data_IF_561868497012
#
_entry.id   IF_561868497012
#
_cell.length_a   1.000
_cell.length_b   1.000
_cell.length_c   1.000
_cell.angle_alpha   90.00
_cell.angle_beta   90.00
_cell.angle_gamma   90.00
#
_symmetry.space_group_name_H-M   'P 1'
#
loop_
_entity.id
_entity.type
_entity.pdbx_description
1 polymer ?
#
# COMPACT_ATOMS: atom_id res chain seq x y z
N UNK A 1 3.21 28.51 -19.01
CA UNK A 1 4.62 27.67 -18.56
C UNK A 1 3.64 26.35 -18.90
N UNK A 2 4.72 25.91 -19.79
CA UNK A 2 4.47 24.09 -20.81
C UNK A 2 4.73 23.50 -19.53
N UNK A 3 3.52 23.00 -19.17
CA UNK A 3 3.13 21.42 -18.11
C UNK A 3 4.28 20.88 -19.32
N UNK A 4 4.97 20.67 -18.27
CA UNK A 4 6.58 18.99 -18.06
C UNK A 4 6.04 17.83 -18.62
N UNK A 5 5.00 17.41 -19.58
CA UNK A 5 5.18 15.83 -19.16
C UNK A 5 6.50 15.18 -19.36
N UNK A 6 6.06 14.43 -17.96
CA UNK A 6 7.42 13.55 -17.42
C UNK A 6 6.97 12.21 -18.04
N UNK A 7 7.88 12.27 -19.30
CA UNK A 7 7.75 10.91 -19.89
C UNK A 7 8.35 9.78 -18.54
N UNK A 8 7.59 9.37 -18.31
CA UNK A 8 8.35 7.74 -16.87
C UNK A 8 8.07 6.92 -18.34
N UNK A 9 9.14 6.11 -18.46
CA UNK A 9 9.42 5.22 -18.93
C UNK A 9 8.33 3.99 -17.79
N UNK A 10 7.90 3.12 -18.83
CA UNK A 10 7.03 2.07 -17.86
C UNK A 10 8.00 1.51 -16.97
N UNK A 11 9.12 1.00 -17.47
CA UNK A 11 10.07 -0.26 -16.34
C UNK A 11 10.15 0.74 -15.50
N UNK A 12 10.41 2.42 -14.98
CA UNK A 12 10.83 2.91 -13.55
C UNK A 12 9.22 2.73 -12.92
N UNK A 13 8.12 3.25 -13.80
CA UNK A 13 6.37 2.96 -13.24
C UNK A 13 6.55 2.03 -12.52
N UNK A 14 7.08 0.80 -13.21
CA UNK A 14 7.41 -0.67 -12.47
C UNK A 14 8.08 -0.92 -11.16
N UNK A 15 9.38 -0.54 -11.51
CA UNK A 15 9.87 -0.19 -9.99
C UNK A 15 10.28 0.20 -9.42
N UNK A 16 9.75 1.47 -9.31
CA UNK A 16 9.41 2.19 -8.35
C UNK A 16 7.99 1.78 -7.39
N UNK A 17 6.50 1.24 -8.36
CA UNK A 17 5.40 0.83 -7.68
C UNK A 17 6.10 -0.38 -6.54
N UNK A 18 7.01 -1.52 -7.03
CA UNK A 18 7.22 -2.63 -6.97
C UNK A 18 8.13 -2.18 -5.47
N UNK A 19 9.17 -1.08 -5.30
CA UNK A 19 9.60 -1.02 -3.98
C UNK A 19 9.00 -0.15 -3.15
N UNK A 20 7.54 0.69 -3.97
CA UNK A 20 6.95 1.28 -2.37
C UNK A 20 6.06 -0.28 -1.83
N UNK A 21 5.39 -0.90 -3.09
CA UNK A 21 5.06 -2.31 -2.44
C UNK A 21 5.94 -2.91 -1.43
N UNK A 22 6.89 -3.55 -1.52
CA UNK A 22 7.60 -3.85 -0.68
C UNK A 22 7.77 -3.02 1.02
N UNK A 23 7.85 -1.76 0.44
CA UNK A 23 7.78 -0.67 1.91
C UNK A 23 6.48 -1.01 2.77
N UNK A 24 5.59 -1.02 1.85
CA UNK A 24 4.14 -1.49 1.95
C UNK A 24 3.93 -2.68 2.56
N UNK A 25 4.44 -3.57 2.55
CA UNK A 25 4.60 -5.22 3.08
C UNK A 25 5.21 -5.08 4.20
N UNK A 26 6.17 -4.44 4.63
CA UNK A 26 7.50 -4.16 5.53
C UNK A 26 6.35 -3.50 6.26
N UNK A 27 5.98 -2.68 6.30
CA UNK A 27 4.71 -1.89 7.20
C UNK A 27 4.19 -2.71 7.53
N UNK A 28 3.20 -3.05 7.20
CA UNK A 28 2.23 -4.06 7.23
C UNK A 28 2.63 -5.20 8.32
N UNK A 29 3.81 -5.76 7.82
CA UNK A 29 3.92 -6.68 8.78
C UNK A 29 4.12 -6.47 10.09
N UNK A 30 5.16 -5.21 10.28
CA UNK A 30 5.74 -4.29 11.39
C UNK A 30 4.35 -3.82 11.97
N UNK A 31 3.54 -3.29 12.06
CA UNK A 31 2.05 -2.93 12.52
C UNK A 31 1.30 -4.39 13.07
N UNK A 32 1.11 -5.65 11.84
CA UNK A 32 0.67 -6.60 12.34
C UNK A 32 1.03 -7.47 13.37
N UNK A 33 2.37 -7.48 13.42
CA UNK A 33 3.25 -8.18 14.93
C UNK A 33 2.98 -7.55 16.27
N UNK A 34 2.62 -6.34 16.43
CA UNK A 34 2.63 -5.51 17.53
C UNK A 34 1.19 -4.39 17.78
N UNK A 35 0.25 -5.03 18.51
CA UNK A 35 -1.02 -4.67 18.70
C UNK A 35 -0.62 -4.09 20.15
N UNK A 36 -0.41 -2.19 19.96
CA UNK A 36 -0.73 -1.60 21.43
C UNK A 36 -1.21 -2.11 22.47
N UNK A 37 -0.37 -2.54 23.48
CA UNK A 37 -1.46 -2.53 24.77
C UNK A 37 -0.84 -1.42 25.52
N UNK A 38 -1.88 -0.71 26.73
CA UNK A 38 -1.29 -0.38 27.83
C UNK A 38 -1.42 -1.50 28.95
N UNK A 39 -0.62 -1.94 30.12
CA UNK A 39 -0.64 -2.82 30.92
C UNK A 39 -1.84 -2.16 31.94
N UNK A 40 -2.92 -2.55 32.18
CA UNK A 40 -4.32 -1.76 32.56
C UNK A 40 -4.07 -2.56 34.12
N UNK A 41 -2.97 -3.69 34.47
CA UNK A 41 -2.91 -4.11 35.72
C UNK A 41 -1.94 -3.70 36.81
N UNK A 42 -1.02 -2.89 35.69
CA UNK A 42 0.22 -1.71 36.60
C UNK A 42 -0.84 -0.49 37.15
N UNK A 43 -1.71 0.16 36.70
CA UNK A 43 -2.52 1.18 37.07
C UNK A 43 -3.97 0.47 38.24
N UNK A 44 -3.54 0.89 39.15
CA UNK A 44 -4.71 0.83 39.92
C UNK A 44 -6.35 0.74 39.77
N UNK A 45 -6.96 0.39 40.44
CA UNK A 45 -8.43 0.18 40.05
C UNK A 45 -8.90 1.31 39.28
N UNK A 46 -9.00 2.48 39.68
CA UNK A 46 -9.31 3.70 39.28
C UNK A 46 -8.77 4.01 37.84
N UNK A 47 -7.77 3.39 37.49
CA UNK A 47 -7.82 4.09 36.27
C UNK A 47 -7.33 2.48 35.10
N UNK A 48 -7.68 1.39 35.40
CA UNK A 48 -8.14 0.38 35.07
C UNK A 48 -9.03 0.51 34.06
N UNK A 49 -10.30 1.56 33.81
CA UNK A 49 -11.19 1.83 33.13
C UNK A 49 -10.47 2.44 32.27
N UNK A 50 -9.67 3.56 32.59
CA UNK A 50 -9.48 4.34 31.92
C UNK A 50 -8.65 3.78 30.77
N UNK A 51 -7.77 2.90 31.28
CA UNK A 51 -6.39 2.49 30.43
C UNK A 51 -7.42 1.16 29.01
N UNK A 52 -8.51 0.45 29.82
CA UNK A 52 -9.31 -0.81 28.64
C UNK A 52 -9.46 0.69 27.75
N UNK A 53 -10.06 1.64 27.93
CA UNK A 53 -10.81 2.82 27.19
C UNK A 53 -10.12 3.15 25.88
N UNK A 54 -8.68 3.42 26.68
CA UNK A 54 -7.26 3.81 25.39
C UNK A 54 -7.16 2.55 25.00
N UNK A 55 -6.73 1.41 25.74
CA UNK A 55 -6.43 0.29 24.82
C UNK A 55 -7.65 0.16 23.28
N UNK A 56 -8.42 -0.16 23.71
CA UNK A 56 -9.84 0.19 22.91
C UNK A 56 -9.87 1.01 21.82
N UNK A 57 -9.55 2.26 22.00
CA UNK A 57 -9.28 3.44 20.86
C UNK A 57 -8.38 3.13 20.22
N UNK A 58 -7.05 2.84 20.19
CA UNK A 58 -5.67 2.21 20.08
C UNK A 58 -5.98 1.22 19.94
N UNK A 59 -6.59 0.23 19.62
CA UNK A 59 -7.01 -0.89 18.70
C UNK A 59 -7.71 -0.77 17.46
N UNK A 60 -8.87 -0.24 17.60
CA UNK A 60 -9.33 0.62 16.50
C UNK A 60 -8.50 1.37 15.67
N UNK A 61 -7.93 2.26 15.76
CA UNK A 61 -6.86 3.32 15.35
C UNK A 61 -6.12 2.16 14.27
N UNK A 62 -5.31 1.39 15.03
CA UNK A 62 -4.15 0.50 14.57
C UNK A 62 -5.41 -0.42 13.04
N UNK A 63 -6.40 -1.04 13.49
CA UNK A 63 -7.05 -1.79 12.52
C UNK A 63 -7.65 -0.70 11.65
N UNK A 64 -7.49 0.13 11.73
CA UNK A 64 -8.32 1.12 10.51
C UNK A 64 -6.64 1.48 9.57
N UNK A 65 -6.16 1.85 10.41
CA UNK A 65 -4.23 2.12 9.52
C UNK A 65 -4.17 0.49 8.92
N UNK A 66 -4.26 -0.44 9.25
CA UNK A 66 -3.81 -1.66 8.66
C UNK A 66 -4.56 -1.51 7.76
N UNK A 67 -6.03 -1.09 8.03
CA UNK A 67 -6.62 -1.46 6.55
C UNK A 67 -6.72 -0.38 5.63
N UNK A 68 -5.85 0.67 5.76
CA UNK A 68 -5.54 1.77 4.56
C UNK A 68 -4.63 1.20 4.09
N UNK A 69 -3.47 0.71 4.67
CA UNK A 69 -2.00 0.51 3.81
C UNK A 69 -2.25 -1.10 3.22
N UNK A 70 -3.48 -1.85 3.23
CA UNK A 70 -3.73 -3.27 2.71
C UNK A 70 -4.83 -2.45 1.80
N UNK A 71 -4.85 -1.46 1.81
CA UNK A 71 -6.07 -0.81 -0.11
C UNK A 71 -4.87 -0.08 -0.45
N UNK A 72 -4.26 0.73 -0.38
CA UNK A 72 -3.04 1.13 -0.97
C UNK A 72 -2.29 -0.06 -1.71
N UNK A 73 -1.83 -1.27 -0.99
CA UNK A 73 -0.89 -2.23 -1.30
C UNK A 73 -2.37 -2.75 -2.38
N UNK A 74 -3.51 -3.05 -2.72
CA UNK A 74 -4.18 -3.73 -3.60
C UNK A 74 -4.00 -2.40 -4.78
N UNK A 75 -3.76 -0.79 -4.70
CA UNK A 75 -4.53 -0.03 -5.84
C UNK A 75 -2.75 0.09 -6.52
N UNK A 76 -1.83 -0.66 -5.69
CA UNK A 76 -0.29 -0.32 -6.48
C UNK A 76 -0.11 -1.49 -7.14
N UNK A 77 -0.82 -2.82 -6.62
CA UNK A 77 -0.73 -3.80 -7.57
C UNK A 77 -2.05 -3.74 -8.51
N UNK A 78 -3.08 -2.99 -8.59
CA UNK A 78 -3.73 -2.79 -9.97
C UNK A 78 -3.35 -1.85 -11.26
N UNK A 79 -2.23 -0.55 -10.16
CA UNK A 79 -1.57 0.06 -11.17
C UNK A 79 -0.31 -0.82 -12.24
N UNK A 80 0.41 -2.13 -11.57
CA UNK A 80 1.27 -2.66 -12.04
C UNK A 80 0.40 -3.66 -12.99
N UNK A 81 -0.59 -4.22 -13.19
CA UNK A 81 -1.66 -4.57 -13.88
C UNK A 81 -2.33 -4.18 -14.97
N UNK A 82 -2.27 -2.81 -15.08
CA UNK A 82 -2.33 -1.74 -15.94
C UNK A 82 -1.28 -1.50 -16.90
N UNK A 83 -0.18 -1.11 -16.25
CA UNK A 83 1.09 -1.20 -16.99
C UNK A 83 1.21 -2.39 -17.63
N UNK A 84 0.95 -3.82 -17.29
CA UNK A 84 1.85 -4.79 -18.18
C UNK A 84 0.18 -4.88 -18.92
N UNK A 85 -0.66 -4.56 -19.16
CA UNK A 85 -1.80 -5.11 -20.02
C UNK A 85 -1.54 -3.45 -20.86
N UNK A 86 -0.95 -2.44 -20.82
CA UNK A 86 -0.77 -1.69 -21.78
C UNK A 86 0.08 -2.51 -22.92
N UNK A 87 1.50 -2.52 -22.19
CA UNK A 87 2.58 -3.40 -22.82
C UNK A 87 2.50 -4.14 -23.28
N UNK A 88 1.56 -5.32 -22.92
CA UNK A 88 1.03 -5.96 -24.02
C UNK A 88 0.38 -5.52 -25.14
N UNK A 89 -0.54 -4.77 -25.06
CA UNK A 89 -2.03 -3.96 -25.99
C UNK A 89 -0.56 -3.49 -26.86
N UNK A 90 0.43 -2.53 -26.66
CA UNK A 90 1.49 -2.07 -27.50
C UNK A 90 2.29 -2.99 -28.75
N UNK A 91 2.84 -4.10 -27.48
CA UNK A 91 3.11 -5.35 -28.44
C UNK A 91 2.45 -5.93 -29.48
N UNK A 92 1.54 -5.58 -29.01
CA UNK A 92 0.32 -6.59 -30.32
C UNK A 92 0.05 -5.69 -31.23
N UNK A 93 -0.37 -4.70 -30.97
CA UNK A 93 -0.24 -3.10 -32.47
C UNK A 93 0.95 -2.83 -33.30
N UNK A 94 2.28 -3.45 -32.69
CA UNK A 94 3.43 -3.08 -33.07
C UNK A 94 3.46 -4.21 -34.23
N UNK A 95 2.97 -5.18 -33.72
CA UNK A 95 3.25 -6.73 -34.62
C UNK A 95 2.31 -6.80 -35.81
N UNK A 96 1.24 -6.33 -35.10
CA UNK A 96 -0.10 -6.54 -36.44
C UNK A 96 0.32 -5.36 -37.39
N UNK A 97 1.24 -4.23 -37.38
CA UNK A 97 1.64 -3.28 -38.57
C UNK A 97 2.56 -3.63 -39.25
N UNK A 98 3.44 -4.37 -38.27
CA UNK A 98 4.30 -5.10 -39.20
C UNK A 98 4.04 -6.10 -40.49
N UNK A 99 3.30 -7.00 -39.62
CA UNK A 99 2.30 -7.79 -40.44
C UNK A 99 1.58 -6.89 -41.56
N UNK A 100 1.42 -5.76 -41.64
CA UNK A 100 0.91 -5.30 -43.00
C UNK A 100 1.40 -4.55 -43.71
N UNK A 101 3.19 -4.04 -43.60
CA UNK A 101 3.85 -3.86 -44.11
C UNK A 101 4.90 -4.98 -45.17
#
# INVERSE_FOLDING_TARGET
MPLSTVFLRPEHIRDTVNQLLAELARQIADHSSVVPHLDSTALGEGFAHHARAINAGYARMHAAELRRLQTLSRGLRAVLKDVDLFEHQDRAGARSVEALR
#
